data_IF_903178387888
#
_entry.id   IF_903178387888
#
_cell.length_a   1.000
_cell.length_b   1.000
_cell.length_c   1.000
_cell.angle_alpha   90.00
_cell.angle_beta   90.00
_cell.angle_gamma   90.00
#
_symmetry.space_group_name_H-M   'P 1'
#
loop_
_entity.id
_entity.type
_entity.pdbx_description
1 polymer ?
#
# COMPACT_ATOMS: atom_id res chain seq x y z
N UNK A 1 -9.63 15.21 10.59
CA UNK A 1 -10.48 15.51 9.55
C UNK A 1 -10.42 16.93 9.62
N UNK A 2 -10.98 17.78 8.54
CA UNK A 2 -11.31 19.24 8.70
C UNK A 2 -12.07 19.68 9.92
N UNK A 3 -12.87 18.89 10.60
CA UNK A 3 -13.02 18.58 12.49
C UNK A 3 -12.50 18.71 13.21
N UNK A 4 -10.70 18.13 12.76
CA UNK A 4 -9.78 17.49 13.98
C UNK A 4 -10.24 16.48 14.46
N UNK A 5 -11.00 15.93 14.09
CA UNK A 5 -11.59 14.36 14.74
C UNK A 5 -10.64 13.74 13.84
N UNK A 6 -10.11 12.21 14.98
CA UNK A 6 -9.62 11.00 14.25
C UNK A 6 -10.33 10.53 13.44
N UNK A 7 -10.19 9.65 12.48
CA UNK A 7 -11.26 8.86 11.66
C UNK A 7 -10.55 7.66 10.93
N UNK A 8 -10.85 6.37 11.31
CA UNK A 8 -9.99 5.25 11.08
C UNK A 8 -10.31 5.05 9.60
N UNK A 9 -9.54 5.19 8.19
CA UNK A 9 -9.22 5.29 7.30
C UNK A 9 -9.84 3.59 6.87
N UNK A 10 -9.09 2.79 7.13
CA UNK A 10 -9.11 0.92 7.45
C UNK A 10 -9.46 0.45 8.95
N UNK A 11 -10.21 -0.03 9.36
CA UNK A 11 -10.66 -0.43 10.61
C UNK A 11 -10.71 -1.70 10.87
N UNK A 12 -9.87 -2.36 11.66
CA UNK A 12 -10.14 -3.51 11.97
C UNK A 12 -10.14 -4.83 11.02
N UNK A 13 -9.27 -4.65 10.07
CA UNK A 13 -9.33 -5.58 8.97
C UNK A 13 -7.93 -6.45 9.11
N UNK A 14 -8.88 -8.04 9.04
CA UNK A 14 -7.72 -8.63 8.82
C UNK A 14 -7.98 -9.99 7.42
N UNK A 15 -7.03 -10.13 6.62
CA UNK A 15 -6.74 -10.65 5.30
C UNK A 15 -5.84 -11.76 5.03
N UNK A 16 -6.16 -12.42 4.59
CA UNK A 16 -4.56 -13.55 4.15
C UNK A 16 -4.77 -13.66 2.64
N UNK A 17 -3.21 -13.41 1.88
CA UNK A 17 -3.61 -14.43 0.42
C UNK A 17 -2.71 -15.49 0.63
N UNK A 18 -3.21 -16.36 -0.06
CA UNK A 18 -2.21 -17.70 -0.13
C UNK A 18 -1.63 -17.50 -1.61
N UNK A 19 -0.36 -18.42 -1.65
CA UNK A 19 0.42 -18.05 -2.99
C UNK A 19 -0.47 -19.09 -3.88
N UNK A 20 -0.31 -18.17 -4.92
CA UNK A 20 -1.54 -18.85 -6.00
C UNK A 20 -2.69 -17.92 -6.32
N UNK A 21 -3.17 -17.49 -4.98
CA UNK A 21 -4.75 -16.76 -4.90
C UNK A 21 -4.56 -15.47 -5.68
N UNK A 22 -6.00 -14.81 -6.14
CA UNK A 22 -6.77 -14.11 -5.88
C UNK A 22 -7.41 -13.53 -5.36
N UNK A 23 -7.23 -12.55 -4.25
CA UNK A 23 -8.28 -12.07 -3.00
C UNK A 23 -8.91 -10.71 -3.90
N UNK A 24 -10.10 -10.22 -4.49
CA UNK A 24 -10.82 -9.44 -4.59
C UNK A 24 -10.75 -8.29 -3.71
N UNK A 25 -11.31 -6.97 -3.70
CA UNK A 25 -11.70 -5.72 -2.79
C UNK A 25 -12.45 -5.58 -3.47
N UNK A 26 -13.69 -5.04 -3.19
CA UNK A 26 -14.94 -4.30 -3.67
C UNK A 26 -15.68 -3.26 -1.95
N UNK A 27 -16.00 -2.40 -2.95
CA UNK A 27 -16.25 -1.50 -2.26
C UNK A 27 -16.58 0.32 -2.92
N UNK A 28 -17.31 0.81 -2.15
CA UNK A 28 -17.89 2.13 -2.80
C UNK A 28 -16.41 3.06 -3.10
N UNK A 29 -16.52 4.18 -3.50
CA UNK A 29 -16.24 5.26 -3.73
C UNK A 29 -15.43 6.04 -1.79
N UNK A 30 -14.48 5.95 -1.62
CA UNK A 30 -14.11 6.93 -0.29
C UNK A 30 -13.81 5.45 0.73
N UNK A 31 -14.19 4.20 0.86
CA UNK A 31 -14.47 3.29 1.67
C UNK A 31 -13.38 2.69 2.12
N UNK A 32 -12.59 3.31 1.66
CA UNK A 32 -11.09 3.04 2.48
C UNK A 32 -10.03 2.26 1.56
N UNK A 33 -10.61 1.12 0.28
CA UNK A 33 -10.12 0.19 -0.30
C UNK A 33 -8.71 0.82 -1.20
N UNK A 34 -7.93 1.90 -1.58
CA UNK A 34 -6.47 2.41 -2.14
C UNK A 34 -5.96 2.44 -0.82
N UNK A 35 -6.36 2.96 0.88
CA UNK A 35 -5.39 3.01 1.57
C UNK A 35 -5.62 1.97 2.29
N UNK A 36 -6.23 0.31 2.14
CA UNK A 36 -5.80 -0.02 2.64
C UNK A 36 -4.71 -1.09 1.69
N UNK A 37 -4.78 -0.95 0.32
CA UNK A 37 -4.00 -1.52 -0.47
C UNK A 37 -2.58 -0.89 -0.51
N UNK A 38 -2.51 0.49 0.03
CA UNK A 38 -1.11 1.18 -0.02
C UNK A 38 -0.36 0.94 1.55
N UNK A 39 -1.81 0.67 2.25
CA UNK A 39 -1.03 -0.02 3.84
C UNK A 39 -0.80 -1.27 4.31
N UNK A 40 -1.04 -2.22 3.03
CA UNK A 40 -0.18 -3.63 2.95
C UNK A 40 0.92 -3.23 2.30
N UNK A 41 1.72 -2.33 1.56
CA UNK A 41 2.97 -1.87 1.25
C UNK A 41 4.02 -1.52 2.14
N UNK A 42 3.43 -1.43 3.39
CA UNK A 42 3.95 -0.61 4.28
C UNK A 42 4.50 1.38 4.26
N UNK A 43 3.27 1.31 3.15
CA UNK A 43 3.52 2.99 2.61
C UNK A 43 2.09 3.77 3.07
N UNK A 44 2.06 4.69 3.51
CA UNK A 44 1.19 5.47 3.52
C UNK A 44 1.49 7.19 3.07
N UNK A 45 0.48 8.20 3.04
CA UNK A 45 0.80 9.52 2.92
C UNK A 45 0.20 10.13 3.77
N UNK A 46 0.91 11.44 4.50
CA UNK A 46 0.58 12.30 5.31
C UNK A 46 -1.07 12.40 4.92
N UNK A 47 -1.80 13.13 6.08
CA UNK A 47 -1.77 12.54 7.15
C UNK A 47 -2.02 11.57 7.96
N UNK A 48 -2.21 10.35 6.92
CA UNK A 48 -2.24 8.88 7.77
C UNK A 48 -1.16 8.70 8.11
N UNK A 49 -0.96 7.33 9.51
CA UNK A 49 -0.49 6.81 9.88
C UNK A 49 -1.02 5.37 10.43
N UNK A 50 0.15 4.37 11.03
CA UNK A 50 -0.10 3.17 11.30
C UNK A 50 -0.59 3.23 12.68
N UNK A 51 -2.08 2.82 13.24
CA UNK A 51 -2.13 2.79 14.78
C UNK A 51 -2.12 1.21 15.28
N UNK A 52 -1.92 0.62 14.52
CA UNK A 52 -1.27 -0.73 15.31
C UNK A 52 -1.27 -2.18 13.98
N UNK A 53 -1.01 -3.43 14.24
CA UNK A 53 -1.23 -4.63 13.56
C UNK A 53 -0.19 -4.82 12.44
N UNK A 54 -0.13 -6.04 12.33
CA UNK A 54 0.83 -6.79 11.06
C UNK A 54 1.10 -6.45 9.70
N UNK A 55 1.97 -6.60 9.41
CA UNK A 55 1.79 -6.96 7.85
C UNK A 55 2.83 -7.76 7.44
N UNK A 56 2.68 -9.40 6.97
CA UNK A 56 3.33 -10.49 6.46
C UNK A 56 3.42 -10.64 5.23
N UNK A 57 4.50 -10.35 5.00
CA UNK A 57 4.91 -10.63 3.68
C UNK A 57 5.66 -11.66 3.58
N UNK A 58 5.76 -12.79 2.92
CA UNK A 58 6.15 -14.23 2.70
C UNK A 58 7.11 -14.83 4.47
N UNK A 59 6.25 -14.30 5.41
CA UNK A 59 6.58 -14.81 6.50
C UNK A 59 7.99 -13.65 7.27
N UNK A 60 7.91 -12.45 6.72
CA UNK A 60 8.13 -11.37 7.06
C UNK A 60 7.31 -10.35 7.55
N UNK A 61 7.36 -10.14 9.28
CA UNK A 61 6.59 -9.01 9.23
C UNK A 61 7.49 -7.85 9.80
N UNK A 62 6.54 -6.58 8.26
CA UNK A 62 7.35 -5.36 8.03
C UNK A 62 6.78 -4.48 8.97
N UNK A 63 6.11 -4.60 9.55
CA UNK A 63 5.25 -3.28 10.53
C UNK A 63 6.32 -2.97 11.49
N UNK A 64 6.72 -1.93 11.16
CA UNK A 64 7.58 -0.82 12.38
C UNK A 64 9.42 -1.08 11.75
N UNK A 65 9.21 -1.78 10.57
CA UNK A 65 10.57 -1.67 9.55
C UNK A 65 10.74 -0.35 9.47
N UNK A 66 12.56 0.22 9.58
CA UNK A 66 12.72 1.31 8.89
C UNK A 66 12.45 1.48 7.74
N UNK A 67 11.56 2.77 7.47
CA UNK A 67 10.74 3.01 5.66
C UNK A 67 12.30 2.54 4.78
N UNK A 68 13.03 2.80 5.23
CA UNK A 68 14.20 2.50 3.88
C UNK A 68 14.57 1.70 4.00
N UNK A 69 14.35 0.76 5.27
CA UNK A 69 14.92 -0.74 4.66
C UNK A 69 13.45 -1.55 3.50
N UNK A 70 12.61 -1.21 3.98
CA UNK A 70 11.37 -1.71 3.34
C UNK A 70 11.28 -1.40 1.99
N UNK A 71 11.97 -0.05 1.87
CA UNK A 71 11.93 0.63 0.48
C UNK A 71 12.79 -0.60 -0.18
N UNK A 72 14.34 -0.89 0.41
CA UNK A 72 15.31 -1.17 -0.21
C UNK A 72 15.05 -2.84 -0.38
N UNK A 73 14.26 -3.84 0.48
CA UNK A 73 14.30 -4.97 0.72
C UNK A 73 13.12 -5.78 0.49
N UNK A 74 11.89 -4.93 0.63
CA UNK A 74 10.11 -5.74 0.05
C UNK A 74 9.77 -5.05 -0.86
N UNK A 75 9.85 -3.32 -0.86
CA UNK A 75 8.91 -2.55 -2.24
C UNK A 75 10.02 -3.27 -3.73
N UNK A 76 9.24 -3.46 -4.47
CA UNK A 76 9.59 -3.80 -5.81
C UNK A 76 10.48 -4.99 -5.63
N UNK A 77 10.91 -5.47 -5.09
CA UNK A 77 11.07 -7.32 -4.84
C UNK A 77 10.50 -8.45 -4.59
N UNK A 78 9.90 -8.20 -2.95
CA UNK A 78 8.80 -9.17 -3.14
C UNK A 78 7.16 -8.22 -3.25
N UNK A 79 7.05 -7.49 -2.97
CA UNK A 79 5.73 -6.61 -3.35
C UNK A 79 5.61 -5.71 -4.52
N UNK A 80 4.59 -5.49 -5.18
CA UNK A 80 4.28 -4.64 -6.20
C UNK A 80 3.24 -3.89 -6.16
N UNK A 81 2.79 -2.12 -6.65
CA UNK A 81 1.67 -1.66 -6.24
C UNK A 81 1.66 -1.04 -7.57
N UNK A 82 0.51 -1.08 -8.23
CA UNK A 82 0.09 -0.47 -9.45
C UNK A 82 -0.81 0.46 -9.36
N UNK A 83 -0.91 1.36 -8.82
CA UNK A 83 -1.88 2.48 -8.88
C UNK A 83 -2.95 3.02 -9.39
N UNK A 84 -4.25 3.43 -9.14
CA UNK A 84 -5.28 3.50 -10.23
C UNK A 84 -5.16 4.30 -11.03
N UNK A 85 -4.04 5.50 -11.07
CA UNK A 85 -3.39 6.64 -11.77
C UNK A 85 -1.91 6.12 -12.46
N UNK A 86 -1.65 5.39 -12.80
CA UNK A 86 -0.29 4.53 -12.81
C UNK A 86 -0.03 5.33 -14.41
N UNK A 87 -0.55 5.67 -14.98
CA UNK A 87 -0.13 6.72 -15.93
C UNK A 87 -0.05 7.73 -15.80
N UNK A 88 -0.11 8.16 -14.92
CA UNK A 88 0.42 10.28 -14.45
C UNK A 88 1.74 9.94 -14.23
N UNK A 89 2.24 8.18 -13.86
CA UNK A 89 3.75 8.67 -13.22
C UNK A 89 4.70 8.32 -14.44
N UNK A 90 4.21 8.09 -15.74
CA UNK A 90 5.50 8.04 -17.27
C UNK A 90 5.33 9.43 -17.23
N UNK A 91 6.79 9.88 -17.94
CA UNK A 91 6.76 10.83 -19.01
C UNK A 91 6.61 11.01 -20.37
N UNK A 92 6.04 11.69 -20.46
CA UNK A 92 5.59 11.34 -22.13
C UNK A 92 6.67 11.56 -23.21
N UNK A 93 7.32 12.14 -23.03
CA UNK A 93 8.60 12.86 -23.48
C UNK A 93 9.59 11.64 -23.72
N UNK A 94 9.93 10.80 -22.71
CA UNK A 94 10.51 9.47 -22.61
C UNK A 94 10.01 8.41 -23.38
N UNK A 95 11.26 7.31 -23.52
CA UNK A 95 10.85 5.98 -24.10
C UNK A 95 10.56 4.81 -22.85
N UNK A 96 9.80 4.41 -22.85
CA UNK A 96 9.38 3.11 -21.95
C UNK A 96 10.85 2.60 -21.31
N UNK A 97 11.32 2.18 -22.40
CA UNK A 97 12.46 1.46 -22.30
C UNK A 97 13.41 1.93 -20.94
N UNK A 98 13.53 3.92 -21.02
CA UNK A 98 13.87 4.22 -19.59
C UNK A 98 13.44 4.85 -18.76
N UNK A 99 12.54 4.12 -18.63
CA UNK A 99 11.33 4.12 -17.38
C UNK A 99 11.98 3.30 -16.21
N UNK A 100 13.08 3.64 -15.73
CA UNK A 100 13.48 2.99 -14.52
C UNK A 100 14.51 4.26 -13.90
#
# INVERSE_FOLDING_TARGET
TRFQEDVYAVDHVSLQVEEGKTLGIAGESGCGKSTLALSLMGYYFPPLHYTGGDIIIDGRNISGMDPDDVRKSILGAEISYIPQAAMNALNPTQKIINFV
#
